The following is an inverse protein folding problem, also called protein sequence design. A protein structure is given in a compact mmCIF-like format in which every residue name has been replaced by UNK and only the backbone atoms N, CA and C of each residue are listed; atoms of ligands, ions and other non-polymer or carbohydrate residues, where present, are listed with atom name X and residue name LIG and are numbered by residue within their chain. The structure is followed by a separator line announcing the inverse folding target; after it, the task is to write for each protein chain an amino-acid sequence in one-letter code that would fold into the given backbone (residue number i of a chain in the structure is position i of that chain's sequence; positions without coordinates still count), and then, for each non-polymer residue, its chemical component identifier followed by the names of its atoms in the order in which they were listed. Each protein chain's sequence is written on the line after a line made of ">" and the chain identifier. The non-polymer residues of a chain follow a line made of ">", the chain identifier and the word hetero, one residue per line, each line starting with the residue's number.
data_IF_344587055260
#
_entry.id   IF_344587055260
#
_cell.length_a   1.000
_cell.length_b   1.000
_cell.length_c   1.000
_cell.angle_alpha   90.00
_cell.angle_beta   90.00
_cell.angle_gamma   90.00
#
_symmetry.space_group_name_H-M   'P 1'
#
loop_
_entity.id
_entity.type
_entity.pdbx_description
1 polymer ?
#
# COMPACT_ATOMS: atom_id res chain seq x y z
N UNK A 1 -14.34 11.69 0.05
CA UNK A 1 -12.92 11.71 0.72
C UNK A 1 -12.60 9.87 -0.14
N UNK A 2 -12.91 8.87 0.25
CA UNK A 2 -12.65 7.42 -0.16
C UNK A 2 -12.72 7.40 -0.98
N UNK A 3 -12.59 7.99 -2.40
CA UNK A 3 -12.69 8.02 -3.85
C UNK A 3 -11.23 8.30 -4.05
N UNK A 4 -10.75 9.19 -3.21
CA UNK A 4 -9.76 9.83 -3.34
C UNK A 4 -8.49 8.82 -3.02
N UNK A 5 -8.76 8.26 -2.19
CA UNK A 5 -7.58 6.91 -1.74
C UNK A 5 -7.81 5.88 -2.56
N UNK A 6 -9.14 5.38 -2.74
CA UNK A 6 -8.76 4.29 -4.47
C UNK A 6 -8.53 4.20 -5.17
N UNK A 7 -8.27 5.51 -5.72
CA UNK A 7 -7.52 5.95 -7.10
C UNK A 7 -6.01 6.42 -6.44
N UNK A 8 -5.61 7.15 -5.44
CA UNK A 8 -4.40 6.93 -5.11
C UNK A 8 -3.60 6.14 -4.92
N UNK A 9 -4.24 4.58 -4.46
CA UNK A 9 -3.45 3.01 -4.03
C UNK A 9 -4.20 2.45 -5.61
N UNK A 10 -4.80 2.78 -6.04
CA UNK A 10 -4.60 2.03 -7.61
C UNK A 10 -3.57 2.88 -8.65
N UNK A 11 -3.21 4.08 -8.32
CA UNK A 11 -1.86 4.45 -9.24
C UNK A 11 -0.88 3.77 -8.27
N UNK A 12 -0.63 4.07 -7.15
CA UNK A 12 0.21 3.60 -6.33
C UNK A 12 0.46 1.92 -7.04
N UNK A 13 -0.49 1.15 -6.78
CA UNK A 13 0.08 -0.26 -7.18
C UNK A 13 0.44 -0.38 -8.92
N UNK A 14 0.12 0.42 -9.83
CA UNK A 14 0.50 0.60 -10.86
C UNK A 14 1.56 0.76 -11.44
N UNK A 15 2.33 1.87 -10.59
CA UNK A 15 3.78 2.31 -10.35
C UNK A 15 5.02 1.08 -9.71
N UNK A 16 4.44 0.67 -8.85
CA UNK A 16 4.90 -0.57 -8.00
C UNK A 16 4.75 -1.75 -9.17
N UNK A 17 3.95 -2.03 -9.49
CA UNK A 17 3.87 -3.17 -10.65
C UNK A 17 4.77 -3.16 -11.60
N UNK A 18 4.62 -1.86 -12.45
CA UNK A 18 5.50 -1.22 -13.49
C UNK A 18 6.96 -1.42 -13.17
N UNK A 19 7.49 -1.01 -11.42
CA UNK A 19 8.85 -1.33 -11.48
C UNK A 19 9.10 -2.04 -11.02
N UNK A 20 8.40 -3.28 -10.45
CA UNK A 20 8.83 -4.57 -10.25
C UNK A 20 9.00 -5.45 -11.27
N UNK A 21 8.09 -5.22 -12.37
CA UNK A 21 8.34 -6.19 -13.69
C UNK A 21 9.33 -5.52 -14.38
N UNK A 22 9.38 -4.61 -14.73
CA UNK A 22 10.70 -3.75 -15.29
C UNK A 22 12.00 -4.41 -14.66
N UNK A 23 12.16 -4.09 -13.84
CA UNK A 23 13.03 -4.50 -12.73
C UNK A 23 13.70 -5.77 -13.00
N UNK A 24 12.33 -6.80 -12.61
CA UNK A 24 12.78 -8.50 -13.36
C UNK A 24 13.42 -8.51 -15.24
N UNK A 25 12.51 -7.77 -15.76
CA UNK A 25 12.75 -7.81 -17.29
C UNK A 25 14.88 -6.84 -17.33
N UNK A 26 14.84 -5.99 -16.28
CA UNK A 26 15.95 -5.81 -16.35
C UNK A 26 17.02 -6.69 -16.01
N UNK A 27 16.96 -7.24 -14.86
CA UNK A 27 17.37 -8.22 -14.28
C UNK A 27 17.91 -9.78 -14.93
N UNK A 28 16.80 -10.17 -16.18
CA UNK A 28 16.88 -11.29 -17.14
C UNK A 28 17.14 -10.77 -18.16
N UNK A 29 17.63 -9.43 -18.57
CA UNK A 29 18.80 -9.54 -19.72
C UNK A 29 20.39 -8.94 -19.10
N UNK A 30 20.36 -8.57 -18.04
CA UNK A 30 21.64 -8.71 -17.71
C UNK A 30 22.03 -9.87 -16.72
N UNK A 31 21.50 -10.84 -16.57
CA UNK A 31 22.07 -12.10 -16.21
C UNK A 31 23.43 -13.08 -17.02
N UNK A 32 24.23 -13.86 -16.29
CA UNK A 32 24.12 -14.18 -14.67
C UNK A 32 24.58 -12.78 -14.23
N UNK A 33 24.18 -12.48 -12.97
CA UNK A 33 25.25 -11.66 -11.68
C UNK A 33 26.65 -11.43 -12.11
N UNK A 34 27.38 -10.94 -12.21
CA UNK A 34 29.21 -11.86 -12.22
C UNK A 34 29.87 -10.65 -11.26
N UNK A 35 28.66 -9.40 -11.01
CA UNK A 35 29.64 -7.96 -10.05
C UNK A 35 30.56 -7.65 -10.49
N UNK A 36 31.04 -7.59 -11.89
CA UNK A 36 31.78 -7.33 -12.37
C UNK A 36 31.63 -5.71 -12.88
N UNK A 37 32.48 -5.26 -13.14
CA UNK A 37 32.75 -3.65 -14.01
C UNK A 37 31.67 -3.59 -15.48
N UNK A 38 32.02 -4.41 -16.32
CA UNK A 38 31.61 -5.12 -17.16
C UNK A 38 29.79 -5.26 -16.98
N UNK A 39 29.22 -5.68 -15.97
CA UNK A 39 28.11 -6.51 -15.73
C UNK A 39 27.35 -5.21 -15.20
N UNK A 40 27.83 -4.02 -14.39
CA UNK A 40 27.26 -2.78 -13.76
C UNK A 40 27.05 -1.96 -15.34
N UNK A 41 28.50 -1.80 -16.36
CA UNK A 41 28.00 -1.00 -17.52
C UNK A 41 26.83 -1.48 -18.48
N UNK A 42 26.68 -2.88 -18.59
CA UNK A 42 25.27 -3.67 -19.08
C UNK A 42 24.29 -3.36 -18.47
N UNK A 43 24.08 -3.19 -16.82
CA UNK A 43 22.74 -2.74 -16.28
C UNK A 43 22.23 -1.42 -16.79
N UNK A 44 23.33 -0.58 -16.45
CA UNK A 44 23.89 1.25 -17.19
C UNK A 44 22.98 1.23 -18.38
N UNK A 45 23.14 0.04 -19.45
CA UNK A 45 22.43 -0.14 -20.58
C UNK A 45 21.27 -0.40 -20.64
N UNK A 46 20.80 -1.19 -19.98
CA UNK A 46 19.50 -1.48 -19.93
C UNK A 46 18.60 -0.72 -19.83
N UNK A 47 17.65 -0.29 -20.73
CA UNK A 47 16.37 0.59 -20.87
C UNK A 47 15.55 0.17 -19.73
N UNK A 48 15.22 -1.09 -19.32
CA UNK A 48 14.16 -1.38 -18.22
C UNK A 48 14.56 -1.02 -16.67
N UNK A 49 16.21 -1.11 -16.46
CA UNK A 49 16.31 -0.65 -15.51
C UNK A 49 16.11 0.81 -14.91
N UNK A 50 16.15 1.84 -16.24
CA UNK A 50 15.54 3.40 -16.33
C UNK A 50 14.03 3.24 -15.78
N UNK A 51 13.41 2.46 -16.97
CA UNK A 51 11.67 2.37 -16.31
C UNK A 51 11.57 1.68 -15.00
N UNK A 52 11.88 0.81 -14.11
CA UNK A 52 11.87 0.54 -13.07
C UNK A 52 12.35 1.35 -12.46
N UNK A 53 13.46 2.80 -12.35
CA UNK A 53 13.45 3.88 -11.70
C UNK A 53 12.73 4.76 -11.52
N UNK A 54 11.42 5.08 -12.94
CA UNK A 54 10.58 5.92 -13.08
C UNK A 54 9.92 5.51 -12.19
N UNK A 55 8.83 4.31 -11.99
CA UNK A 55 8.20 3.46 -11.90
C UNK A 55 8.80 3.62 -9.89
N UNK A 56 9.88 3.45 -9.65
CA UNK A 56 9.75 3.60 -7.94
C UNK A 56 10.25 5.21 -7.61
N UNK A 57 9.95 6.32 -8.33
CA UNK A 57 10.12 7.54 -8.17
C UNK A 57 8.62 7.75 -8.33
N UNK A 58 8.06 7.05 -9.19
CA UNK A 58 6.33 7.38 -9.14
C UNK A 58 5.73 6.52 -7.99
N UNK A 59 6.09 5.87 -7.73
CA UNK A 59 5.67 5.13 -6.35
C UNK A 59 5.96 5.95 -5.57
N UNK A 60 7.45 5.98 -4.90
CA UNK A 60 7.50 6.84 -4.10
C UNK A 60 6.57 8.44 -3.69
N UNK A 61 6.38 9.23 -4.37
CA UNK A 61 5.93 10.34 -4.36
C UNK A 61 4.77 10.41 -4.14
N UNK A 62 3.65 9.15 -5.31
CA UNK A 62 2.51 8.85 -4.76
C UNK A 62 2.37 8.10 -3.17
N UNK A 63 2.92 7.58 -3.06
CA UNK A 63 3.26 7.30 -1.48
C UNK A 63 3.33 8.07 -0.36
N UNK A 64 4.17 9.47 -0.73
CA UNK A 64 4.06 10.11 0.14
C UNK A 64 2.83 11.08 -0.02
N UNK A 65 2.44 11.19 -0.61
CA UNK A 65 1.20 11.95 -1.15
C UNK A 65 0.12 11.14 -0.32
N UNK A 66 -0.16 9.97 -0.43
CA UNK A 66 -1.15 9.12 0.25
C UNK A 66 -1.01 9.57 1.61
N UNK A 67 0.16 9.41 2.45
CA UNK A 67 0.94 8.95 3.86
C UNK A 67 -0.08 10.21 4.42
N UNK A 68 -0.01 11.42 3.79
CA UNK A 68 -0.56 12.86 4.07
C UNK A 68 -1.77 13.05 4.79
N UNK A 69 -2.85 11.87 4.34
CA UNK A 69 -3.86 12.00 4.45
C UNK A 69 -4.52 10.82 4.63
N UNK A 70 -3.90 9.60 4.72
CA UNK A 70 -4.37 8.56 4.99
C UNK A 70 -3.82 8.03 6.47
N UNK A 71 -4.45 7.38 7.12
CA UNK A 71 -4.11 6.30 8.30
C UNK A 71 -2.72 5.34 7.69
N UNK A 72 -1.68 5.66 8.83
CA UNK A 72 -0.48 4.82 7.77
C UNK A 72 -1.20 2.87 7.83
N UNK A 73 -1.45 2.84 9.03
CA UNK A 73 -2.02 0.96 9.19
C UNK A 73 -2.51 0.43 8.03
N UNK A 74 -3.83 1.10 7.79
CA UNK A 74 -4.25 0.82 6.13
C UNK A 74 -3.36 0.78 4.96
N UNK A 75 -2.98 2.30 5.14
CA UNK A 75 -2.08 2.28 3.98
C UNK A 75 -0.86 1.66 3.58
N UNK A 76 0.04 0.70 4.94
CA UNK A 76 0.45 -0.42 4.73
C UNK A 76 0.52 -1.34 4.75
N UNK A 77 -1.07 -2.06 4.90
CA UNK A 77 -1.43 -3.17 4.56
C UNK A 77 -1.99 -3.05 3.23
N UNK A 78 -2.25 -2.28 2.52
CA UNK A 78 -2.73 -1.83 1.06
C UNK A 78 -1.62 -2.04 0.67
N UNK A 79 -0.08 -1.73 0.29
CA UNK A 79 1.07 -1.30 -0.42
C UNK A 79 1.59 -3.04 -0.68
N UNK A 80 0.95 -3.73 0.48
CA UNK A 80 1.37 -5.82 0.16
C UNK A 80 0.65 -6.26 -1.00
N UNK A 81 -0.19 -6.00 -1.25
CA UNK A 81 -1.16 -6.30 -2.25
C UNK A 81 -0.80 -5.96 -3.40
N UNK A 82 0.76 -5.26 -3.90
CA UNK A 82 1.68 -5.43 -4.98
C UNK A 82 1.91 -6.27 -5.25
N UNK A 83 2.42 -7.67 -4.28
CA UNK A 83 2.99 -8.55 -4.25
C UNK A 83 1.99 -9.47 -4.75
N UNK A 84 1.15 -9.24 -4.46
CA UNK A 84 0.06 -10.56 -5.24
C UNK A 84 -0.47 -9.86 -6.96
N UNK A 85 -0.35 -8.44 -6.70
CA UNK A 85 -0.54 -8.24 -8.35
C UNK A 85 0.68 -8.49 -9.32
N UNK A 86 2.49 -8.37 -8.58
CA UNK A 86 3.17 -8.39 -9.50
C UNK A 86 3.31 -10.37 -9.88
N UNK A 87 2.67 -11.17 -8.68
CA UNK A 87 2.87 -12.34 -9.05
C UNK A 87 1.87 -12.74 -10.00
N UNK A 88 0.89 -12.03 -10.15
CA UNK A 88 -0.40 -12.62 -11.19
C UNK A 88 0.57 -11.92 -12.65
N UNK A 89 0.64 -10.67 -12.32
CA UNK A 89 1.30 -10.28 -13.69
C UNK A 89 2.72 -11.32 -14.25
N UNK A 90 3.37 -11.75 -13.64
CA UNK A 90 4.14 -12.60 -13.71
C UNK A 90 3.63 -13.83 -14.47
N UNK A 91 2.65 -14.50 -13.93
CA UNK A 91 2.43 -15.40 -14.20
C UNK A 91 1.15 -15.19 -15.50
N UNK A 92 0.76 -14.32 -15.70
CA UNK A 92 -0.04 -13.80 -17.29
C UNK A 92 1.18 -13.60 -18.12
N UNK A 93 1.87 -12.99 -17.84
CA UNK A 93 2.63 -12.13 -19.03
C UNK A 93 4.39 -12.70 -19.18
N UNK A 94 4.43 -13.04 -18.26
CA UNK A 94 6.06 -14.25 -18.08
C UNK A 94 6.04 -14.73 -18.59
N UNK A 95 4.83 -16.03 -18.16
CA UNK A 95 4.29 -17.85 -18.53
C UNK A 95 5.25 -18.26 -17.09
N UNK A 96 5.45 -17.38 -16.22
CA UNK A 96 6.06 -18.25 -15.26
C UNK A 96 5.33 -19.19 -14.22
N UNK A 97 6.27 -20.59 -14.08
CA UNK A 97 5.58 -21.02 -13.05
C UNK A 97 5.33 -21.21 -11.49
N UNK A 98 3.82 -21.02 -11.28
CA UNK A 98 3.83 -20.39 -9.64
C UNK A 98 4.34 -21.55 -8.94
N UNK A 99 5.05 -21.55 -7.80
CA UNK A 99 5.05 -22.52 -7.28
C UNK A 99 3.98 -22.61 -6.01
N UNK A 100 3.62 -23.94 -5.80
CA UNK A 100 2.62 -23.84 -4.49
C UNK A 100 2.75 -22.95 -3.07
N UNK A 101 4.46 -22.99 -2.80
CA UNK A 101 4.89 -21.99 -1.92
C UNK A 101 4.36 -20.30 -2.03
N UNK A 102 4.89 -20.16 -3.11
CA UNK A 102 4.01 -18.64 -3.74
C UNK A 102 2.70 -18.61 -3.56
N UNK A 103 1.79 -19.53 -4.04
CA UNK A 103 0.46 -19.34 -3.48
C UNK A 103 -0.15 -19.63 -2.51
N UNK A 104 0.43 -20.09 -1.34
CA UNK A 104 -0.02 -20.33 -0.54
C UNK A 104 0.59 -18.94 0.52
N UNK A 105 1.68 -18.56 0.24
CA UNK A 105 2.47 -17.21 0.62
C UNK A 105 1.21 -15.69 0.20
N UNK A 106 0.75 -15.98 -0.76
CA UNK A 106 -0.11 -14.43 -1.29
C UNK A 106 -1.60 -14.82 -0.54
N UNK A 107 -1.71 -16.07 -0.43
CA UNK A 107 -3.10 -16.04 0.03
C UNK A 107 -2.85 -15.96 2.01
N UNK A 108 -1.47 -15.70 2.51
CA UNK A 108 -1.73 -15.54 3.89
C UNK A 108 -1.62 -13.82 3.85
N UNK A 109 -1.09 -13.10 2.88
CA UNK A 109 -0.42 -12.16 2.50
C UNK A 109 -2.44 -11.55 2.26
N UNK A 110 -3.11 -11.78 1.63
CA UNK A 110 -5.03 -11.42 1.21
C UNK A 110 -5.19 -11.40 2.45
N UNK A 111 -5.14 -12.77 3.43
CA UNK A 111 -5.87 -13.13 4.32
C UNK A 111 -5.04 -12.28 5.33
N UNK A 112 -4.21 -12.09 5.64
CA UNK A 112 -3.75 -10.50 6.75
C UNK A 112 -3.70 -9.47 6.60
N UNK A 113 -4.15 -9.47 5.58
CA UNK A 113 -4.74 -7.14 5.18
C UNK A 113 -6.17 -7.74 5.30
N UNK A 114 -6.99 -8.94 5.29
CA UNK A 114 -8.25 -8.65 5.51
C UNK A 114 -8.46 -8.75 7.07
N UNK A 115 -7.85 -9.37 7.66
CA UNK A 115 -8.04 -9.29 9.14
C UNK A 115 -7.79 -8.14 9.84
N UNK A 116 -6.37 -7.37 9.32
CA UNK A 116 -6.08 -6.13 9.59
C UNK A 116 -7.01 -5.14 9.37
N UNK A 117 -7.83 -5.02 8.60
CA UNK A 117 -9.25 -3.89 7.56
C UNK A 117 -10.40 -4.48 8.34
N UNK A 118 -10.40 -5.23 9.14
CA UNK A 118 -11.46 -6.05 9.69
C UNK A 118 -11.32 -5.27 11.00
N UNK A 119 -9.91 -5.28 11.80
CA UNK A 119 -9.16 -4.90 13.17
C UNK A 119 -9.36 -3.46 12.87
N UNK A 120 -8.86 -2.64 11.97
CA UNK A 120 -9.16 -1.26 12.24
C UNK A 120 -10.30 -0.54 11.98
N UNK A 121 -11.26 -1.65 11.16
CA UNK A 121 -12.56 -1.16 11.06
C UNK A 121 -13.23 -1.15 12.72
N UNK A 122 -12.87 -1.91 13.28
CA UNK A 122 -14.00 -1.94 14.79
C UNK A 122 -13.22 -0.99 15.82
N UNK A 123 -11.77 -0.51 15.42
CA UNK A 123 -11.00 0.48 16.32
C UNK A 123 -11.88 1.65 15.78
N UNK A 124 -12.43 1.86 14.78
CA UNK A 124 -13.11 3.20 14.11
C UNK A 124 -14.26 3.41 14.54
N UNK A 125 -15.31 2.46 14.74
CA UNK A 125 -16.24 2.37 15.21
C UNK A 125 -16.42 2.35 16.20
N UNK A 126 -15.57 2.22 17.39
CA UNK A 126 -15.27 2.16 19.26
C UNK A 126 -14.98 4.04 19.16
N UNK A 127 -13.77 4.19 18.50
CA UNK A 127 -13.52 5.62 18.85
C UNK A 127 -14.11 6.67 18.37
N UNK A 128 -15.45 6.50 17.22
CA UNK A 128 -16.97 7.13 17.14
C UNK A 128 -17.38 7.28 18.02
N UNK A 129 -18.41 6.23 18.58
CA UNK A 129 -18.61 5.87 19.54
C UNK A 129 -18.19 6.55 21.17
N UNK A 130 -17.21 6.73 21.46
CA UNK A 130 -16.26 7.30 22.62
C UNK A 130 -16.41 8.78 22.18
N UNK A 131 -16.07 9.02 20.82
CA UNK A 131 -16.32 10.51 20.96
C UNK A 131 -17.56 11.20 20.77
N UNK A 132 -18.49 10.70 20.67
CA UNK A 132 -20.32 11.06 20.72
C UNK A 132 -20.22 10.59 22.01
N UNK A 133 -20.08 10.15 23.08
CA UNK A 133 -20.25 10.23 24.43
C UNK A 133 -20.29 10.83 25.26
N UNK A 134 -18.99 11.73 24.73
CA UNK A 134 -17.79 12.63 25.28
C UNK A 134 -18.81 13.80 24.39
N UNK A 135 -18.83 14.42 23.48
CA UNK A 135 -19.95 15.49 23.03
C UNK A 135 -20.83 15.51 23.91
N UNK A 136 -22.01 14.28 24.50
CA UNK A 136 -23.13 14.17 25.10
C UNK A 136 -22.76 15.02 26.33
N UNK A 137 -21.82 14.30 26.61
CA UNK A 137 -21.57 14.44 28.58
C UNK A 137 -21.22 16.11 28.91
N UNK A 138 -20.50 16.65 27.82
CA UNK A 138 -19.95 18.09 27.34
C UNK A 138 -21.27 18.88 27.54
N UNK A 139 -22.37 19.03 26.47
CA UNK A 139 -23.65 19.27 26.45
C UNK A 139 -24.83 19.31 27.38
N UNK A 140 -24.68 18.01 28.17
CA UNK A 140 -25.04 18.01 29.25
C UNK A 140 -24.61 18.86 30.24
N UNK A 141 -23.41 18.50 30.65
CA UNK A 141 -22.68 19.64 31.72
C UNK A 141 -22.78 21.22 31.23
N UNK A 142 -23.12 21.73 30.32
CA UNK A 142 -23.55 23.06 29.91
C UNK A 142 -24.79 23.43 30.09
N UNK A 143 -25.72 22.48 29.52
CA UNK A 143 -26.84 22.79 30.48
C UNK A 143 -27.18 22.94 31.34
N UNK A 144 -26.75 21.89 32.23
CA UNK A 144 -26.71 21.91 33.81
C UNK A 144 -26.32 23.10 34.62
N UNK A 145 -25.29 23.55 34.15
CA UNK A 145 -24.56 24.80 34.76
C UNK A 145 -25.67 26.06 34.13
N UNK A 146 -25.83 26.26 32.94
CA UNK A 146 -27.17 27.40 32.29
C UNK A 146 -28.00 27.73 33.69
N UNK A 147 -28.31 25.89 33.34
CA UNK A 147 -29.58 26.14 34.79
C UNK A 147 -29.74 26.64 36.08
N UNK A 148 -28.41 26.16 36.69
CA UNK A 148 -27.95 26.79 37.78
C UNK A 148 -27.66 28.33 38.00
N UNK A 149 -27.37 28.89 37.27
CA UNK A 149 -26.88 30.54 36.94
C UNK A 149 -27.98 31.13 37.07
N UNK A 150 -29.30 31.14 36.58
CA UNK A 150 -30.95 30.82 36.60
C UNK A 150 -31.56 31.66 37.60
N UNK A 151 -31.39 31.06 38.62
CA UNK A 151 -32.06 30.38 39.98
C UNK A 151 -31.49 31.79 40.87
#
# INVERSE_FOLDING_TARGET
>A
MAKFYIIGFLILLTFDTLAQVSFKFAATNTAPATLDFLWILSVLKEKWAYMSLVGYIGAFVTWMTLLKHAPVGPAFAASHLEIVTVMLFSFFFLGEHLSPLQIFGSLLIIGGIIVFAMAEADLNTEESASDKDGSIKEEVRETVTIGQESK
#
